data_IF_175742501639
#
_entry.id   IF_175742501639
#
_cell.length_a   1.000
_cell.length_b   1.000
_cell.length_c   1.000
_cell.angle_alpha   90.00
_cell.angle_beta   90.00
_cell.angle_gamma   90.00
#
_symmetry.space_group_name_H-M   'P 1'
#
loop_
_entity.id
_entity.type
_entity.pdbx_description
1 polymer ?
#
# COMPACT_ATOMS: atom_id res chain seq x y z
N UNK A 1 -35.80 -20.05 -69.13
CA UNK A 1 -35.74 -20.66 -67.80
C UNK A 1 -34.32 -20.05 -67.02
N UNK A 2 -34.86 -18.75 -66.35
CA UNK A 2 -33.94 -18.25 -65.38
C UNK A 2 -34.23 -18.47 -63.87
N UNK A 3 -33.38 -19.09 -63.46
CA UNK A 3 -33.60 -19.01 -61.96
C UNK A 3 -33.17 -18.09 -60.93
N UNK A 4 -33.78 -17.30 -60.31
CA UNK A 4 -33.40 -16.38 -59.41
C UNK A 4 -32.77 -17.17 -57.91
N UNK A 5 -31.83 -16.79 -57.27
CA UNK A 5 -31.96 -17.46 -55.83
C UNK A 5 -32.22 -16.59 -55.12
N UNK A 6 -33.84 -17.28 -54.04
CA UNK A 6 -33.53 -16.65 -52.72
C UNK A 6 -32.84 -16.22 -51.58
N UNK A 7 -32.24 -15.15 -51.56
CA UNK A 7 -31.11 -14.79 -50.44
C UNK A 7 -32.54 -14.38 -48.62
N UNK A 8 -32.46 -15.17 -47.92
CA UNK A 8 -32.92 -15.52 -47.09
C UNK A 8 -31.83 -14.84 -46.19
N UNK A 9 -32.56 -13.76 -45.33
CA UNK A 9 -32.32 -12.65 -44.91
C UNK A 9 -32.00 -12.99 -42.73
N UNK A 10 -31.03 -13.39 -42.12
CA UNK A 10 -31.10 -14.43 -41.20
C UNK A 10 -30.82 -12.40 -39.82
N UNK A 11 -32.13 -12.36 -39.22
CA UNK A 11 -31.90 -11.02 -38.40
C UNK A 11 -31.81 -11.96 -37.10
N UNK A 12 -30.63 -11.10 -36.59
CA UNK A 12 -30.46 -11.51 -35.60
C UNK A 12 -30.29 -10.51 -34.53
N UNK A 13 -31.44 -10.92 -33.27
CA UNK A 13 -31.53 -9.82 -32.35
C UNK A 13 -30.52 -9.53 -31.81
N UNK A 14 -29.80 -8.12 -31.77
CA UNK A 14 -29.26 -7.65 -31.02
C UNK A 14 -29.49 -7.19 -29.37
N UNK A 15 -28.77 -8.20 -28.54
CA UNK A 15 -29.13 -7.78 -26.69
C UNK A 15 -28.48 -6.57 -26.35
N UNK A 16 -29.03 -5.77 -26.16
CA UNK A 16 -27.88 -4.46 -25.63
C UNK A 16 -27.84 -5.05 -23.87
N UNK A 17 -26.91 -4.90 -23.72
CA UNK A 17 -26.31 -5.39 -22.44
C UNK A 17 -26.03 -3.86 -21.57
N UNK A 18 -27.53 -3.48 -21.12
CA UNK A 18 -27.04 -2.80 -20.30
C UNK A 18 -26.28 -2.65 -19.30
N UNK A 19 -24.95 -1.97 -19.26
CA UNK A 19 -24.15 -1.55 -17.95
C UNK A 19 -24.56 -0.61 -16.76
N UNK A 20 -25.90 -1.55 -16.21
CA UNK A 20 -25.94 -1.22 -14.75
C UNK A 20 -25.04 -0.96 -14.25
N UNK A 21 -24.18 0.09 -13.94
CA UNK A 21 -23.50 0.63 -13.08
C UNK A 21 -24.27 1.42 -12.16
N UNK A 22 -25.28 0.44 -10.67
CA UNK A 22 -25.49 0.58 -9.51
C UNK A 22 -24.40 1.75 -8.92
N UNK A 23 -24.50 2.91 -9.10
CA UNK A 23 -23.64 3.41 -8.13
C UNK A 23 -24.72 3.75 -6.17
N UNK A 24 -24.08 2.93 -5.79
CA UNK A 24 -24.10 3.08 -4.21
C UNK A 24 -24.56 4.34 -3.59
N UNK A 25 -26.05 5.06 -3.88
CA UNK A 25 -26.10 5.98 -2.65
C UNK A 25 -25.81 5.98 -1.46
N UNK A 26 -24.64 6.37 -1.04
CA UNK A 26 -23.90 6.41 0.63
C UNK A 26 -25.20 7.51 1.45
N UNK A 27 -25.98 8.56 1.00
CA UNK A 27 -27.08 9.02 1.96
C UNK A 27 -28.03 8.41 2.78
N UNK A 28 -28.65 7.01 2.04
CA UNK A 28 -29.39 6.39 2.06
C UNK A 28 -29.45 4.91 2.88
N UNK A 29 -27.66 4.83 3.55
CA UNK A 29 -27.28 4.02 4.51
C UNK A 29 -27.93 4.10 5.94
N UNK A 30 -28.87 3.40 6.76
CA UNK A 30 -29.19 3.70 7.83
C UNK A 30 -28.04 3.18 8.37
N UNK A 31 -27.13 3.88 9.34
CA UNK A 31 -26.04 3.05 10.46
C UNK A 31 -26.45 2.50 11.17
N UNK A 32 -27.62 2.97 11.96
CA UNK A 32 -28.00 1.44 12.50
C UNK A 32 -28.33 0.03 12.39
N UNK A 33 -28.75 0.34 11.43
CA UNK A 33 -29.06 -1.12 10.87
C UNK A 33 -27.84 -1.77 10.28
N UNK A 34 -26.73 -1.27 9.32
CA UNK A 34 -25.44 -1.13 9.82
C UNK A 34 -24.61 -2.00 10.67
N UNK A 35 -24.72 -1.33 11.75
CA UNK A 35 -24.12 -1.87 12.54
C UNK A 35 -24.68 -3.05 13.17
N UNK A 36 -25.91 -3.02 13.51
CA UNK A 36 -26.94 -4.10 13.95
C UNK A 36 -26.45 -5.82 13.13
N UNK A 37 -25.94 -5.44 11.93
CA UNK A 37 -25.83 -6.59 10.50
C UNK A 37 -24.08 -6.52 11.04
N UNK A 38 -22.92 -5.86 11.77
CA UNK A 38 -21.82 -6.17 12.07
C UNK A 38 -21.98 -6.86 13.31
N UNK A 39 -22.77 -6.60 14.01
CA UNK A 39 -22.81 -7.19 15.35
C UNK A 39 -23.02 -8.17 15.58
N UNK A 40 -23.90 -9.06 14.20
CA UNK A 40 -24.38 -10.78 14.08
C UNK A 40 -23.34 -11.00 13.38
N UNK A 41 -22.41 -10.88 12.88
CA UNK A 41 -21.26 -10.88 11.83
C UNK A 41 -20.70 -12.83 12.49
N UNK A 42 -20.43 -13.79 12.09
CA UNK A 42 -19.72 -14.46 12.53
C UNK A 42 -18.53 -14.20 13.09
N UNK A 43 -17.94 -14.74 14.59
CA UNK A 43 -17.25 -14.43 14.33
C UNK A 43 -15.57 -15.21 13.86
N UNK A 44 -15.12 -14.24 13.26
CA UNK A 44 -13.68 -14.19 12.19
C UNK A 44 -13.94 -13.44 10.86
N UNK A 45 -14.65 -12.87 10.80
CA UNK A 45 -14.28 -11.66 9.75
C UNK A 45 -13.41 -10.98 10.52
N UNK A 46 -12.17 -10.79 10.55
CA UNK A 46 -11.15 -9.91 11.20
C UNK A 46 -10.59 -8.69 10.20
N UNK A 47 -10.83 -9.41 8.63
CA UNK A 47 -10.29 -8.44 7.87
C UNK A 47 -10.72 -7.55 6.98
N UNK A 48 -10.76 -5.41 7.36
CA UNK A 48 -11.99 -5.12 6.82
C UNK A 48 -10.99 -4.84 5.52
N UNK A 49 -12.14 -4.63 4.23
CA UNK A 49 -12.43 -4.42 2.45
C UNK A 49 -11.09 -3.74 1.91
N UNK A 50 -10.33 -2.62 3.39
CA UNK A 50 -9.74 -1.36 2.37
C UNK A 50 -8.74 -1.49 3.46
N UNK A 51 -7.76 -2.16 3.20
CA UNK A 51 -6.17 -2.05 4.28
C UNK A 51 -6.03 -0.76 5.13
N UNK A 52 -6.05 0.33 3.74
CA UNK A 52 -5.49 1.60 4.84
C UNK A 52 -6.74 1.81 6.11
N UNK A 53 -7.91 1.71 5.92
CA UNK A 53 -9.22 1.98 7.07
C UNK A 53 -9.19 0.77 7.87
N UNK A 54 -8.59 -0.90 7.72
CA UNK A 54 -8.21 -1.63 8.30
C UNK A 54 -7.25 -1.46 9.51
N UNK A 55 -6.19 -0.35 8.79
CA UNK A 55 -5.49 -0.35 9.81
C UNK A 55 -5.50 0.87 10.66
N UNK A 56 -5.98 2.30 9.90
CA UNK A 56 -6.62 3.05 11.08
C UNK A 56 -7.79 3.01 11.60
N UNK A 57 -8.45 2.01 11.44
CA UNK A 57 -9.52 1.91 12.74
C UNK A 57 -9.09 1.06 13.64
N UNK A 58 -8.09 0.04 13.81
CA UNK A 58 -7.38 -0.82 14.88
C UNK A 58 -6.54 0.26 15.58
N UNK A 59 -5.76 1.48 14.93
CA UNK A 59 -4.83 1.84 15.40
C UNK A 59 -5.85 3.08 16.24
N UNK A 60 -7.14 3.25 16.06
CA UNK A 60 -8.10 4.28 16.62
C UNK A 60 -8.56 3.29 17.64
N UNK A 61 -8.82 2.54 17.84
CA UNK A 61 -9.38 0.72 18.61
C UNK A 61 -8.28 0.88 20.00
N UNK A 62 -6.93 0.99 19.57
CA UNK A 62 -6.24 0.44 20.54
C UNK A 62 -5.72 2.00 21.58
N UNK A 63 -6.34 3.36 20.60
CA UNK A 63 -5.94 4.84 21.56
C UNK A 63 -7.16 4.81 22.07
N UNK A 64 -8.74 4.83 21.54
CA UNK A 64 -10.10 4.30 22.76
C UNK A 64 -9.91 3.69 23.64
N UNK A 65 -8.88 2.39 23.38
CA UNK A 65 -9.07 1.64 25.47
C UNK A 65 -7.99 1.77 25.97
N UNK A 66 -6.66 2.67 25.53
CA UNK A 66 -5.84 3.37 26.52
C UNK A 66 -6.60 4.37 27.02
N UNK A 67 -6.33 4.34 28.55
CA UNK A 67 -6.80 5.64 29.40
C UNK A 67 -5.55 6.73 29.68
N UNK A 68 -4.88 6.06 28.99
CA UNK A 68 -3.56 7.04 28.96
C UNK A 68 -3.25 7.98 27.54
N UNK A 69 -3.89 7.92 26.77
CA UNK A 69 -4.01 8.74 25.56
C UNK A 69 -4.27 9.97 25.23
N UNK A 70 -3.14 10.33 25.32
CA UNK A 70 -3.09 11.98 25.02
C UNK A 70 -3.72 12.51 23.79
N UNK A 71 -4.98 12.50 23.87
CA UNK A 71 -5.69 13.07 22.86
C UNK A 71 -5.45 14.40 22.24
N UNK A 72 -4.69 15.13 22.48
CA UNK A 72 -4.14 16.56 21.92
C UNK A 72 -2.92 16.10 21.41
N UNK A 73 -3.11 14.96 21.23
CA UNK A 73 -0.63 14.73 20.48
C UNK A 73 -1.94 13.79 19.17
N UNK A 74 -2.74 13.30 18.84
CA UNK A 74 -3.47 12.37 18.68
C UNK A 74 -3.33 12.90 16.84
N UNK A 75 -2.94 11.92 16.34
CA UNK A 75 -2.97 12.63 14.96
C UNK A 75 -2.52 11.93 13.44
N UNK A 76 -4.14 11.48 13.07
CA UNK A 76 -4.72 10.07 12.81
C UNK A 76 -4.36 11.23 10.99
N UNK A 77 -4.10 12.24 10.40
CA UNK A 77 -3.81 12.40 9.66
C UNK A 77 -2.40 12.34 8.82
N UNK A 78 -1.74 12.21 10.23
CA UNK A 78 -0.31 11.98 9.91
C UNK A 78 -0.09 10.27 9.57
N UNK A 79 -1.07 9.62 10.23
CA UNK A 79 -0.61 8.22 10.20
C UNK A 79 -1.61 8.03 8.35
N UNK A 80 -2.86 8.87 8.25
CA UNK A 80 -3.26 8.44 6.84
C UNK A 80 -2.15 8.91 5.34
N UNK A 81 -1.64 9.95 6.19
CA UNK A 81 -0.62 10.44 5.28
C UNK A 81 0.51 9.18 4.99
N UNK A 82 1.35 8.69 6.19
CA UNK A 82 2.31 7.53 5.76
C UNK A 82 1.12 6.24 5.44
N UNK A 83 0.08 5.61 5.26
CA UNK A 83 -0.25 4.79 4.73
C UNK A 83 -0.17 5.02 3.19
N UNK A 84 -0.46 6.41 2.71
CA UNK A 84 -0.35 6.88 0.98
C UNK A 84 0.99 6.81 0.98
N UNK A 85 1.91 7.32 1.40
CA UNK A 85 3.34 7.31 1.16
C UNK A 85 3.30 5.48 0.85
N UNK A 86 3.15 4.78 1.69
CA UNK A 86 3.28 3.24 1.39
C UNK A 86 2.31 2.44 0.10
N UNK A 87 1.30 3.11 -0.05
CA UNK A 87 0.52 2.55 -1.13
C UNK A 87 1.35 3.17 -2.18
N UNK A 88 1.35 4.32 -2.65
CA UNK A 88 2.41 5.17 -3.63
C UNK A 88 3.58 4.21 -3.78
N UNK A 89 4.20 4.07 -2.92
CA UNK A 89 5.51 3.08 -3.18
C UNK A 89 5.41 1.81 -4.29
N UNK A 90 4.16 1.09 -3.00
CA UNK A 90 3.79 -0.66 -3.27
C UNK A 90 3.37 -0.35 -4.61
N UNK A 91 2.20 0.18 -5.12
CA UNK A 91 1.38 -0.02 -5.91
C UNK A 91 1.65 1.05 -7.07
N UNK A 92 2.50 2.40 -6.86
CA UNK A 92 2.55 3.16 -8.38
C UNK A 92 4.05 2.99 -8.54
N UNK A 93 4.90 2.54 -7.88
CA UNK A 93 6.32 3.25 -8.23
C UNK A 93 7.06 1.96 -8.92
N UNK A 94 8.30 2.60 -10.51
CA UNK A 94 8.54 1.77 -11.11
C UNK A 94 10.01 1.46 -10.02
N UNK A 95 10.56 0.05 -10.71
CA UNK A 95 11.70 -0.69 -9.64
C UNK A 95 12.48 -1.42 -10.84
N UNK A 96 13.58 -0.59 -10.87
CA UNK A 96 14.00 -1.12 -12.01
C UNK A 96 15.68 -1.75 -11.06
N UNK A 97 16.19 -2.91 -10.67
CA UNK A 97 17.02 -3.79 -10.27
C UNK A 97 17.96 -4.27 -10.52
N UNK A 98 19.52 -3.64 -9.84
CA UNK A 98 20.97 -3.86 -10.47
C UNK A 98 21.22 -4.83 -9.48
N UNK A 99 21.64 -6.04 -9.17
CA UNK A 99 22.45 -7.24 -8.86
C UNK A 99 23.44 -6.71 -8.60
N UNK A 100 24.96 -6.88 -7.37
CA UNK A 100 25.73 -6.99 -6.94
C UNK A 100 26.18 -7.75 -6.38
N UNK A 101 27.73 -8.36 -5.83
CA UNK A 101 28.01 -9.25 -5.77
C UNK A 101 28.21 -9.44 -4.03
N UNK A 102 27.16 -8.36 -3.52
CA UNK A 102 27.08 -8.40 -1.80
C UNK A 102 25.49 -8.21 -2.03
N UNK A 103 24.81 -8.06 -2.68
CA UNK A 103 23.59 -7.39 -2.79
C UNK A 103 22.64 -6.62 -4.04
N UNK A 104 22.43 -5.27 -4.11
CA UNK A 104 21.77 -4.93 -4.92
C UNK A 104 21.43 -2.96 -4.71
N UNK A 105 21.72 -2.53 -5.90
CA UNK A 105 21.21 -1.09 -5.88
C UNK A 105 19.65 -1.51 -6.84
N UNK A 106 18.71 -0.89 -6.18
CA UNK A 106 17.13 -0.39 -6.13
C UNK A 106 17.10 1.26 -7.14
N UNK A 107 16.98 0.91 -8.16
CA UNK A 107 16.21 2.50 -8.95
C UNK A 107 14.52 2.56 -8.68
N UNK A 108 14.23 3.37 -8.16
CA UNK A 108 12.89 3.42 -7.92
C UNK A 108 12.50 4.65 -8.10
N UNK A 109 11.50 4.68 -9.04
CA UNK A 109 10.50 5.82 -10.08
C UNK A 109 9.49 6.22 -10.20
N UNK A 110 9.03 7.32 -10.57
CA UNK A 110 7.47 7.18 -11.05
C UNK A 110 7.34 8.64 -12.23
N UNK A 111 6.54 8.65 -13.12
CA UNK A 111 6.11 10.06 -13.81
C UNK A 111 5.55 11.03 -13.00
N UNK A 112 5.21 10.58 -11.58
CA UNK A 112 3.78 11.45 -10.54
C UNK A 112 4.50 11.94 -9.66
N UNK A 113 4.53 13.38 -9.59
CA UNK A 113 5.63 14.04 -8.97
C UNK A 113 5.01 13.86 -7.19
N UNK A 114 3.67 13.34 -6.82
CA UNK A 114 3.09 13.22 -5.51
C UNK A 114 4.17 11.53 -5.59
N UNK A 115 3.81 10.68 -6.56
CA UNK A 115 4.75 9.71 -5.64
C UNK A 115 6.01 9.42 -5.56
N UNK A 116 6.86 10.28 -6.47
CA UNK A 116 8.26 10.32 -6.43
C UNK A 116 8.24 10.85 -5.04
N UNK A 117 7.92 12.29 -4.43
CA UNK A 117 7.61 12.34 -3.23
C UNK A 117 7.73 11.49 -1.71
N UNK A 118 7.02 10.39 -2.67
CA UNK A 118 6.79 9.30 -1.35
C UNK A 118 7.71 8.56 -1.79
N UNK A 119 8.04 8.02 -2.73
CA UNK A 119 9.84 7.58 -2.77
C UNK A 119 10.67 8.15 -2.15
N UNK A 120 10.95 9.00 -2.35
CA UNK A 120 12.06 9.71 -1.76
C UNK A 120 11.87 9.92 -0.31
N UNK A 121 10.55 10.14 0.48
CA UNK A 121 10.04 10.00 1.95
C UNK A 121 10.37 8.57 2.17
N UNK A 122 9.80 7.52 1.75
CA UNK A 122 9.64 6.18 2.96
C UNK A 122 11.00 5.38 2.12
N UNK A 123 11.86 5.64 0.92
CA UNK A 123 13.65 5.10 0.57
C UNK A 123 14.49 5.59 2.10
N UNK A 124 14.56 7.37 1.97
CA UNK A 124 15.35 7.86 2.85
C UNK A 124 15.07 7.61 4.54
N UNK A 125 13.72 7.22 5.14
CA UNK A 125 13.41 6.84 6.05
C UNK A 125 13.93 5.46 6.51
N UNK A 126 13.57 5.02 5.80
CA UNK A 126 13.98 3.14 5.47
C UNK A 126 15.44 2.83 5.82
N UNK A 127 15.91 3.34 4.76
CA UNK A 127 18.11 3.48 4.81
C UNK A 127 18.12 4.25 6.32
N UNK A 128 17.58 4.84 6.58
CA UNK A 128 17.93 5.80 8.12
C UNK A 128 17.74 4.67 9.34
N UNK A 129 16.76 4.22 9.37
CA UNK A 129 16.33 3.15 10.44
C UNK A 129 16.80 2.02 10.32
N UNK A 130 17.08 1.25 9.08
CA UNK A 130 17.10 -0.35 8.73
C UNK A 130 18.81 -0.01 8.47
N UNK A 131 19.31 0.32 8.67
CA UNK A 131 21.11 0.70 8.53
C UNK A 131 21.93 -0.02 9.23
N UNK A 132 22.75 -1.55 9.23
CA UNK A 132 22.61 -2.62 10.15
C UNK A 132 22.00 -3.44 10.56
N UNK A 133 20.73 -2.64 10.29
CA UNK A 133 19.30 -4.23 10.71
C UNK A 133 20.10 -5.87 9.93
N UNK A 134 19.86 -6.71 10.32
CA UNK A 134 19.49 -8.31 9.54
C UNK A 134 21.10 -8.35 9.29
N UNK A 135 22.05 -7.47 9.71
CA UNK A 135 23.98 -7.29 9.24
C UNK A 135 23.29 -6.57 8.08
N UNK A 136 22.99 -5.79 7.51
CA UNK A 136 22.82 -5.78 6.25
C UNK A 136 23.38 -3.55 5.88
N UNK A 137 23.98 -3.42 5.17
CA UNK A 137 24.07 -1.75 5.10
C UNK A 137 23.22 -1.53 4.10
N UNK A 138 22.52 -0.38 4.49
CA UNK A 138 21.55 0.54 3.74
C UNK A 138 22.17 1.89 3.16
N UNK A 139 21.98 2.15 2.47
CA UNK A 139 22.02 3.28 1.95
C UNK A 139 21.23 4.37 0.72
N UNK A 140 20.69 5.54 1.27
CA UNK A 140 19.81 5.88 0.50
C UNK A 140 20.25 7.44 -0.27
N UNK A 141 19.99 7.49 -1.88
CA UNK A 141 20.20 8.62 -2.44
C UNK A 141 19.22 9.32 -2.88
N UNK A 142 18.87 10.69 -3.52
CA UNK A 142 17.78 10.57 -4.41
C UNK A 142 18.51 10.57 -5.94
N UNK A 143 17.37 10.41 -6.55
CA UNK A 143 17.69 10.55 -8.42
C UNK A 143 16.25 10.75 -9.34
N UNK A 144 16.38 11.13 -10.22
CA UNK A 144 15.76 11.68 -10.84
C UNK A 144 14.21 10.68 -10.99
N UNK A 145 13.30 11.33 -11.20
CA UNK A 145 12.42 11.24 -10.77
C UNK A 145 12.03 9.62 -9.49
N UNK A 146 12.41 10.11 -8.64
CA UNK A 146 12.52 8.88 -7.76
C UNK A 146 13.56 9.08 -6.61
N UNK A 147 14.21 7.85 -6.06
CA UNK A 147 14.87 7.82 -4.97
C UNK A 147 15.92 6.13 -5.44
N UNK A 148 17.31 6.02 -5.52
CA UNK A 148 17.98 5.17 -5.14
C UNK A 148 17.94 4.02 -3.95
N UNK A 149 17.50 3.32 -3.44
CA UNK A 149 18.40 2.36 -2.66
C UNK A 149 19.22 1.08 -2.47
N UNK A 150 20.64 1.15 -2.07
CA UNK A 150 21.76 0.52 -2.23
C UNK A 150 22.11 -0.60 -1.32
N UNK A 151 21.31 -1.95 -0.97
CA UNK A 151 21.39 -2.79 -0.07
C UNK A 151 22.48 -3.73 -0.21
N UNK A 152 23.52 -4.07 0.81
CA UNK A 152 24.83 -5.01 0.78
C UNK A 152 24.38 -5.79 1.72
N UNK A 153 24.96 -6.83 2.18
CA UNK A 153 25.31 -7.94 3.03
C UNK A 153 26.87 -8.78 2.22
N UNK A 154 26.86 -9.80 3.32
CA UNK A 154 27.54 -10.46 2.58
C UNK A 154 27.45 -11.23 1.18
N UNK A 155 28.63 -12.07 0.84
CA UNK A 155 28.43 -12.58 -0.90
C UNK A 155 26.74 -13.90 -0.70
N UNK A 156 26.62 -14.18 0.94
CA UNK A 156 25.45 -15.34 0.85
C UNK A 156 24.31 -14.62 0.98
N UNK A 157 24.35 -12.84 1.39
CA UNK A 157 23.06 -12.68 1.40
C UNK A 157 22.62 -11.88 0.32
N UNK A 158 23.38 -11.98 -0.77
CA UNK A 158 23.09 -11.15 -2.19
C UNK A 158 21.99 -11.84 -2.78
N UNK A 159 22.11 -13.50 -2.93
CA UNK A 159 20.68 -14.55 -3.58
C UNK A 159 19.36 -13.58 -2.86
N UNK A 160 19.19 -13.87 -1.09
CA UNK A 160 17.99 -12.91 -0.63
C UNK A 160 17.89 -12.02 -0.56
N UNK A 161 18.96 -11.47 -0.38
CA UNK A 161 18.23 -9.69 -1.51
C UNK A 161 17.87 -9.48 -2.70
N UNK A 162 18.02 -10.58 -3.38
CA UNK A 162 17.99 -10.05 -4.80
C UNK A 162 16.27 -11.08 -5.30
N UNK A 163 16.15 -11.92 -4.13
CA UNK A 163 14.96 -12.59 -4.25
C UNK A 163 13.68 -12.04 -2.87
N UNK A 164 13.81 -10.91 -2.54
CA UNK A 164 13.53 -9.93 -1.54
C UNK A 164 12.57 -9.12 -2.79
N UNK A 165 13.60 -8.35 -3.78
CA UNK A 165 13.40 -7.34 -4.37
C UNK A 165 13.17 -6.25 -3.22
N UNK A 166 13.17 -5.00 -4.15
CA UNK A 166 12.60 -3.32 -3.28
C UNK A 166 11.90 -4.39 -2.09
N UNK A 167 10.47 -4.28 -2.42
CA UNK A 167 9.53 -3.71 -1.81
C UNK A 167 9.72 -5.10 -0.39
N UNK A 168 10.18 -6.31 -0.80
CA UNK A 168 10.58 -7.48 -0.09
C UNK A 168 11.51 -6.55 1.42
N UNK A 169 12.57 -5.94 0.87
CA UNK A 169 13.52 -5.35 1.53
C UNK A 169 12.69 -4.47 2.45
N UNK A 170 11.93 -3.43 2.37
CA UNK A 170 11.23 -2.33 2.91
C UNK A 170 10.42 -3.04 3.98
N UNK A 171 9.89 -4.60 3.80
CA UNK A 171 8.89 -5.09 4.69
C UNK A 171 9.42 -5.63 6.08
N UNK A 172 11.40 -6.09 5.71
CA UNK A 172 11.82 -6.61 6.96
C UNK A 172 12.37 -5.48 8.23
N UNK A 173 11.92 -6.08 9.36
CA UNK A 173 12.38 -5.23 10.56
C UNK A 173 11.34 -4.69 10.85
N UNK A 174 10.52 -3.88 9.97
CA UNK A 174 9.56 -2.43 10.05
C UNK A 174 7.96 -3.47 11.66
N UNK A 175 7.92 -3.16 12.45
CA UNK A 175 7.20 -3.45 12.95
C UNK A 175 5.45 -2.44 13.03
N UNK A 176 5.12 -3.22 11.81
CA UNK A 176 4.22 -1.67 11.17
C UNK A 176 3.14 -1.51 12.18
N UNK A 177 2.53 -1.80 13.06
CA UNK A 177 1.53 -1.55 13.97
C UNK A 177 2.18 -1.07 14.86
N UNK A 178 3.18 -1.05 15.51
CA UNK A 178 3.82 -0.62 16.35
C UNK A 178 4.19 0.97 15.96
N UNK A 179 4.86 1.05 14.47
CA UNK A 179 5.39 2.32 13.94
C UNK A 179 3.75 2.98 14.13
N UNK A 180 2.64 2.90 13.15
CA UNK A 180 1.67 3.58 13.17
C UNK A 180 0.77 3.65 14.00
N UNK A 181 0.62 3.87 15.50
CA UNK A 181 0.71 3.92 16.59
C UNK A 181 1.63 5.27 17.07
N UNK A 182 2.87 4.98 16.59
CA UNK A 182 3.58 5.74 17.12
C UNK A 182 3.34 7.38 16.27
N UNK A 183 2.87 6.88 15.10
CA UNK A 183 2.64 8.58 14.39
C UNK A 183 1.51 8.28 14.89
N UNK A 184 0.54 7.96 14.50
CA UNK A 184 -0.92 8.12 15.21
C UNK A 184 -1.28 8.86 16.74
N UNK A 185 0.13 8.89 17.67
CA UNK A 185 -0.10 9.24 18.56
C UNK A 185 0.97 10.94 18.40
N UNK A 186 1.09 11.38 17.52
CA UNK A 186 1.91 12.61 17.29
C UNK A 186 3.79 12.33 17.22
N UNK A 187 4.37 11.60 16.95
CA UNK A 187 5.59 10.93 17.42
C UNK A 187 5.86 11.06 16.24
N UNK A 188 7.33 11.54 15.75
CA UNK A 188 7.61 10.93 14.80
C UNK A 188 9.39 9.68 14.60
N UNK A 189 8.61 8.17 14.17
CA UNK A 189 9.90 7.32 14.10
C UNK A 189 10.65 7.22 13.34
N UNK A 190 10.78 8.60 12.89
CA UNK A 190 11.68 8.66 11.78
C UNK A 190 12.79 9.66 12.10
N UNK A 191 13.06 10.25 13.11
CA UNK A 191 14.35 11.19 13.56
C UNK A 191 14.87 10.45 15.10
#
# INVERSE_FOLDING_TARGET
MRMLPFALALLLPTVALADQTVAMDHSKMDHAAMMAMMSDAPAGVTEGGQSAFAAIAQIVEVLNADPATDWSKVNIEALRQHLIDMDSVTLRAAVATTPTPTGAVFTVTSTDPAVQASIRRMVAAHAATMNGANGWALAAREADGGAVLEVSGTGADAARINGLGFIGVLTLGMHHQAHHLMIARGMNPHQ
#
